data_IF_354050985323
#
_entry.id   IF_354050985323
#
_cell.length_a   1.000
_cell.length_b   1.000
_cell.length_c   1.000
_cell.angle_alpha   90.00
_cell.angle_beta   90.00
_cell.angle_gamma   90.00
#
_symmetry.space_group_name_H-M   'P 1'
#
loop_
_entity.id
_entity.type
_entity.pdbx_description
1 polymer ?
#
# COMPACT_ATOMS: atom_id res chain seq x y z
N UNK A 1 54.80 24.13 -6.27
CA UNK A 1 55.16 23.26 -4.81
C UNK A 1 53.82 23.22 -4.42
N UNK A 2 54.15 21.67 -4.62
CA UNK A 2 52.51 21.00 -4.07
C UNK A 2 52.72 20.84 -2.40
N UNK A 3 51.68 21.07 -1.98
CA UNK A 3 51.93 20.85 -0.64
C UNK A 3 51.68 19.70 0.19
N UNK A 4 52.20 19.22 1.07
CA UNK A 4 51.91 17.86 1.06
C UNK A 4 50.73 18.40 2.49
N UNK A 5 49.65 17.72 2.20
CA UNK A 5 48.90 17.35 3.53
C UNK A 5 49.77 16.65 4.50
N UNK A 6 50.36 17.13 5.69
CA UNK A 6 50.86 16.46 6.90
C UNK A 6 49.76 15.78 7.79
N UNK A 7 49.79 14.39 7.82
CA UNK A 7 48.50 13.83 8.54
C UNK A 7 48.99 14.41 10.57
N UNK A 8 48.71 14.39 11.23
CA UNK A 8 48.74 14.58 12.27
C UNK A 8 49.55 13.46 13.36
N UNK A 9 49.87 11.88 12.38
CA UNK A 9 50.59 11.22 12.92
C UNK A 9 52.15 11.49 11.91
N UNK A 10 52.15 11.98 10.85
CA UNK A 10 53.23 12.41 10.53
C UNK A 10 53.87 13.68 11.50
N UNK A 11 53.33 14.45 11.46
CA UNK A 11 53.79 15.83 12.50
C UNK A 11 54.13 15.26 14.26
N UNK A 12 53.74 13.97 14.19
CA UNK A 12 54.25 13.46 15.60
C UNK A 12 55.34 12.54 14.92
N UNK A 13 55.75 12.03 13.86
CA UNK A 13 56.77 11.47 13.83
C UNK A 13 57.78 12.11 13.76
N UNK A 14 57.82 13.52 12.53
CA UNK A 14 58.89 14.51 12.52
C UNK A 14 59.24 14.69 14.48
N UNK A 15 58.50 15.38 15.04
CA UNK A 15 58.75 15.33 16.39
C UNK A 15 59.45 14.71 17.24
N UNK A 16 59.20 12.97 17.14
CA UNK A 16 59.89 12.36 17.84
C UNK A 16 61.09 11.95 17.16
N UNK A 17 61.54 12.27 16.10
CA UNK A 17 62.72 11.83 15.36
C UNK A 17 63.33 12.96 15.30
N UNK A 18 63.21 14.12 15.43
CA UNK A 18 63.74 15.75 15.69
C UNK A 18 64.57 15.56 17.30
N UNK A 19 63.55 14.91 17.97
CA UNK A 19 64.09 14.91 19.85
C UNK A 19 65.03 13.70 19.86
N UNK A 20 65.24 12.84 18.87
CA UNK A 20 65.55 11.30 18.75
C UNK A 20 67.55 12.33 18.19
N UNK A 21 67.23 12.98 17.75
CA UNK A 21 68.50 13.14 16.76
C UNK A 21 69.35 14.03 17.83
N UNK A 22 68.50 14.50 19.11
CA UNK A 22 69.14 15.41 20.13
C UNK A 22 69.89 16.49 20.20
N UNK A 23 69.49 17.30 19.28
CA UNK A 23 70.08 18.72 18.14
C UNK A 23 69.27 20.01 18.87
N UNK A 24 68.35 19.50 19.51
CA UNK A 24 67.01 20.31 19.82
C UNK A 24 66.24 20.27 21.15
N UNK A 25 66.04 20.41 22.25
CA UNK A 25 65.47 20.50 23.70
C UNK A 25 64.24 20.23 23.29
N UNK A 26 63.13 19.18 24.44
CA UNK A 26 61.97 18.84 24.01
C UNK A 26 61.20 20.22 24.61
N UNK A 27 61.98 20.98 24.94
CA UNK A 27 61.08 22.58 25.47
C UNK A 27 61.13 23.37 23.64
N UNK A 28 62.25 22.96 22.98
CA UNK A 28 62.39 24.04 21.78
C UNK A 28 61.22 23.40 21.13
N UNK A 29 61.10 21.61 20.51
CA UNK A 29 60.01 20.79 19.80
C UNK A 29 58.53 21.69 20.21
N UNK A 30 58.67 21.68 21.48
CA UNK A 30 57.06 21.73 22.08
C UNK A 30 56.24 23.28 21.52
N UNK A 31 57.65 24.28 21.62
CA UNK A 31 57.14 25.28 21.07
C UNK A 31 57.34 25.41 19.75
N UNK A 32 58.00 24.63 19.00
CA UNK A 32 57.58 24.91 17.31
C UNK A 32 56.89 23.84 17.16
N UNK A 33 56.15 23.07 17.69
CA UNK A 33 55.48 21.83 16.82
C UNK A 33 53.94 22.74 17.51
N UNK A 34 54.17 23.74 18.65
CA UNK A 34 52.77 24.06 19.26
C UNK A 34 52.13 23.21 20.20
N UNK A 35 53.21 22.59 20.82
CA UNK A 35 52.03 21.20 21.53
C UNK A 35 53.15 21.24 22.66
N UNK A 36 51.75 21.13 24.03
CA UNK A 36 52.49 20.89 25.58
C UNK A 36 53.58 20.07 25.39
N UNK A 37 54.13 20.36 26.81
CA UNK A 37 55.66 19.34 26.87
C UNK A 37 54.33 17.63 27.54
N UNK A 38 53.43 17.91 28.09
CA UNK A 38 52.77 16.44 28.73
C UNK A 38 52.59 15.78 27.51
N UNK A 39 51.68 16.37 26.31
CA UNK A 39 51.61 15.85 24.76
C UNK A 39 52.81 15.49 24.25
N UNK A 40 53.69 15.88 24.24
CA UNK A 40 55.11 15.43 23.80
C UNK A 40 55.90 13.86 24.28
N UNK A 41 55.63 14.12 25.72
CA UNK A 41 56.25 13.62 26.75
C UNK A 41 55.70 11.90 26.97
N UNK A 42 54.21 11.94 26.08
CA UNK A 42 53.15 11.38 25.90
C UNK A 42 53.51 10.28 24.83
N UNK A 43 53.65 11.26 23.59
CA UNK A 43 54.30 10.57 22.05
C UNK A 43 55.10 10.00 22.53
N UNK A 44 56.24 10.53 23.05
CA UNK A 44 58.10 9.45 22.99
C UNK A 44 57.48 8.69 24.00
N UNK A 45 56.95 8.37 25.08
CA UNK A 45 56.43 7.44 25.86
C UNK A 45 56.03 6.05 25.40
N UNK A 46 54.65 6.65 24.28
CA UNK A 46 54.66 5.40 23.49
C UNK A 46 55.22 5.01 22.04
N UNK A 47 56.07 6.24 21.56
CA UNK A 47 57.44 5.11 20.40
C UNK A 47 58.13 4.89 21.68
N UNK A 48 58.37 4.84 22.61
CA UNK A 48 59.43 3.98 23.24
C UNK A 48 58.51 2.67 23.51
N UNK A 49 58.04 2.47 23.97
CA UNK A 49 56.37 1.46 24.07
C UNK A 49 56.63 0.32 22.89
N UNK A 50 55.61 0.89 22.06
CA UNK A 50 55.11 0.15 20.69
C UNK A 50 56.04 0.71 19.77
N UNK A 51 56.97 1.29 19.52
CA UNK A 51 57.97 1.92 18.23
C UNK A 51 56.54 3.25 17.32
N UNK A 52 56.70 3.20 15.82
CA UNK A 52 56.41 4.07 15.10
C UNK A 52 54.36 3.67 15.28
N UNK A 53 54.40 2.30 15.83
CA UNK A 53 52.55 1.94 15.78
C UNK A 53 52.13 2.99 16.97
N UNK A 54 52.50 3.31 17.86
CA UNK A 54 52.16 4.25 19.12
C UNK A 54 51.66 5.21 18.92
N UNK A 55 52.46 5.99 17.84
CA UNK A 55 51.90 7.03 17.37
C UNK A 55 51.12 7.35 16.78
N UNK A 56 49.73 6.20 16.58
CA UNK A 56 48.55 6.20 15.64
C UNK A 56 47.54 6.83 17.15
N UNK A 57 46.69 7.25 16.50
CA UNK A 57 45.35 7.83 17.51
C UNK A 57 44.80 6.23 17.90
N UNK A 58 44.83 5.93 19.38
CA UNK A 58 44.08 4.44 19.80
C UNK A 58 42.68 5.20 20.28
N UNK A 59 41.66 4.08 19.71
CA UNK A 59 40.51 4.09 19.60
C UNK A 59 39.71 4.66 20.87
N UNK A 60 39.41 6.07 20.91
CA UNK A 60 38.45 6.90 22.19
C UNK A 60 37.23 5.85 22.62
N UNK A 61 36.65 4.58 21.85
CA UNK A 61 35.55 3.91 22.20
C UNK A 61 35.88 3.61 23.69
N UNK A 62 34.68 3.16 24.39
CA UNK A 62 34.62 2.81 25.99
C UNK A 62 34.94 1.09 25.91
N UNK A 63 36.19 0.59 26.86
CA UNK A 63 36.45 -0.96 26.66
C UNK A 63 35.18 -2.03 26.84
N UNK A 64 33.95 -1.26 27.73
CA UNK A 64 32.73 -1.71 27.84
C UNK A 64 31.71 -1.16 27.10
N UNK A 65 31.08 -2.39 26.76
CA UNK A 65 29.87 -1.66 26.30
C UNK A 65 28.43 -2.59 26.59
N UNK A 66 28.23 -1.80 28.12
CA UNK A 66 26.88 -2.66 28.51
C UNK A 66 25.42 -2.52 27.87
N UNK A 67 25.21 -1.79 27.04
CA UNK A 67 24.07 -1.98 26.40
C UNK A 67 24.25 -2.65 24.90
N UNK A 68 25.49 -3.08 24.63
CA UNK A 68 25.44 -4.23 23.47
C UNK A 68 24.66 -5.24 22.93
N UNK A 69 23.73 -4.59 22.03
CA UNK A 69 22.94 -6.25 21.68
C UNK A 69 23.66 -7.59 21.83
N UNK A 70 23.08 -8.41 21.95
CA UNK A 70 23.85 -9.37 21.97
C UNK A 70 23.97 -10.28 20.73
N UNK A 71 24.76 -10.80 19.88
CA UNK A 71 25.40 -11.34 19.13
C UNK A 71 24.31 -12.36 18.23
N UNK A 72 23.52 -13.33 19.18
CA UNK A 72 22.43 -13.64 18.86
C UNK A 72 21.21 -13.21 18.01
N UNK A 73 21.14 -11.91 18.34
CA UNK A 73 19.81 -11.00 18.38
C UNK A 73 20.66 -10.30 17.29
N UNK A 74 21.81 -10.13 17.15
CA UNK A 74 21.89 -9.23 15.69
C UNK A 74 21.95 -10.16 14.50
N UNK A 75 22.01 -11.40 14.63
CA UNK A 75 22.27 -12.43 13.63
C UNK A 75 20.57 -12.28 13.24
N UNK A 76 20.01 -12.75 14.08
CA UNK A 76 18.80 -12.80 13.64
C UNK A 76 17.71 -11.48 13.26
N UNK A 77 18.50 -10.50 13.25
CA UNK A 77 17.32 -8.88 13.01
C UNK A 77 18.10 -9.15 11.48
N UNK A 78 19.55 -9.47 11.26
CA UNK A 78 20.37 -9.06 10.08
C UNK A 78 19.30 -10.34 8.75
N UNK A 79 19.47 -11.53 9.58
CA UNK A 79 18.67 -12.59 8.72
C UNK A 79 17.29 -12.28 8.39
N UNK A 80 16.41 -11.97 9.50
CA UNK A 80 15.48 -11.07 9.26
C UNK A 80 15.12 -10.27 8.01
N UNK A 81 15.92 -9.19 8.05
CA UNK A 81 16.21 -8.22 6.96
C UNK A 81 16.32 -8.34 5.68
N UNK A 82 17.55 -9.53 5.27
CA UNK A 82 17.67 -10.03 4.26
C UNK A 82 16.68 -11.23 3.78
N UNK A 83 15.82 -11.87 4.58
CA UNK A 83 14.42 -11.90 4.11
C UNK A 83 13.61 -11.23 3.64
N UNK A 84 13.18 -10.03 4.12
CA UNK A 84 12.19 -8.97 4.09
C UNK A 84 12.88 -7.58 4.07
N UNK A 85 13.98 -7.28 2.42
CA UNK A 85 14.70 -6.95 2.39
C UNK A 85 13.61 -4.94 2.46
N UNK A 86 12.84 -4.83 2.01
CA UNK A 86 11.58 -3.70 2.22
C UNK A 86 11.17 -3.39 3.45
N UNK A 87 11.29 -4.17 4.83
CA UNK A 87 10.78 -4.13 5.48
C UNK A 87 11.31 -2.85 6.86
N UNK A 88 11.42 -2.04 7.10
CA UNK A 88 12.13 -1.24 8.23
C UNK A 88 12.32 -1.90 9.37
N UNK A 89 13.00 -0.93 10.28
CA UNK A 89 13.27 -1.61 11.73
C UNK A 89 11.77 -2.01 12.82
N UNK A 90 11.13 -1.38 12.44
CA UNK A 90 9.89 -1.60 13.67
C UNK A 90 8.94 -2.77 13.07
N UNK A 91 8.55 -3.13 11.35
CA UNK A 91 8.32 -4.27 11.05
C UNK A 91 9.00 -5.67 11.77
N UNK A 92 10.14 -5.47 11.37
CA UNK A 92 11.49 -6.43 11.83
C UNK A 92 11.14 -6.97 13.22
N UNK A 93 11.26 -5.99 13.98
CA UNK A 93 11.02 -6.09 15.61
C UNK A 93 9.78 -6.61 16.08
N UNK A 94 8.63 -5.95 15.04
CA UNK A 94 7.09 -6.78 15.15
C UNK A 94 7.15 -8.51 14.83
N UNK A 95 7.78 -8.43 13.88
CA UNK A 95 7.57 -9.54 13.24
C UNK A 95 8.50 -11.14 13.66
N UNK A 96 9.76 -10.17 14.32
CA UNK A 96 10.82 -11.22 15.00
C UNK A 96 9.96 -11.61 16.49
N UNK A 97 9.41 -10.56 17.36
CA UNK A 97 9.17 -10.50 18.39
C UNK A 97 7.21 -11.53 18.57
N UNK A 98 6.93 -11.85 17.75
CA UNK A 98 6.05 -12.75 17.30
C UNK A 98 6.67 -14.17 17.05
N UNK A 99 7.55 -14.22 16.14
CA UNK A 99 8.01 -15.63 15.79
C UNK A 99 9.55 -16.23 16.68
N UNK A 100 9.86 -14.95 17.48
CA UNK A 100 10.56 -15.84 18.95
C UNK A 100 10.54 -14.63 20.28
N UNK A 101 9.70 -15.03 20.92
CA UNK A 101 9.01 -14.00 21.76
C UNK A 101 10.14 -14.33 22.94
N UNK A 102 11.26 -15.49 23.32
CA UNK A 102 12.25 -15.37 24.10
C UNK A 102 13.50 -14.09 23.99
N UNK A 103 13.29 -14.18 22.77
CA UNK A 103 14.59 -12.72 22.22
C UNK A 103 14.44 -11.81 23.44
N UNK A 104 15.12 -10.67 23.46
CA UNK A 104 15.29 -9.39 24.38
C UNK A 104 15.80 -8.64 23.45
N UNK A 105 14.22 -8.01 22.63
CA UNK A 105 14.81 -6.65 21.36
C UNK A 105 15.29 -5.51 21.67
N UNK A 106 15.86 -5.33 21.50
CA UNK A 106 16.29 -3.42 21.26
C UNK A 106 15.34 -2.50 20.25
N UNK A 107 15.35 -1.25 20.87
CA UNK A 107 14.34 -0.33 19.85
C UNK A 107 14.75 -0.13 18.62
N UNK A 108 13.64 0.32 17.96
CA UNK A 108 13.81 0.41 16.86
C UNK A 108 14.98 1.73 16.10
N UNK A 109 15.13 2.28 16.71
CA UNK A 109 16.58 3.45 16.61
C UNK A 109 17.64 2.62 16.53
N UNK A 110 18.28 1.71 17.68
CA UNK A 110 19.40 0.87 17.55
C UNK A 110 19.27 0.17 16.34
N UNK A 111 18.14 -1.01 16.00
CA UNK A 111 18.03 -1.72 14.97
C UNK A 111 18.48 -0.95 13.64
N UNK A 112 17.50 0.15 13.41
CA UNK A 112 17.88 1.04 12.35
C UNK A 112 19.35 1.79 11.96
N UNK A 113 19.85 2.11 12.79
CA UNK A 113 21.69 2.29 12.63
C UNK A 113 22.58 0.82 12.53
N UNK A 114 21.91 -0.32 13.25
CA UNK A 114 22.89 -1.51 12.84
C UNK A 114 22.39 -2.07 11.36
N UNK A 115 21.40 -1.62 10.87
CA UNK A 115 20.64 -2.29 9.23
C UNK A 115 22.06 -1.39 8.70
N UNK A 116 22.26 0.51 8.90
CA UNK A 116 23.09 1.20 8.56
C UNK A 116 24.51 0.85 8.74
N UNK A 117 24.76 0.27 9.47
CA UNK A 117 26.18 -0.01 9.68
C UNK A 117 26.91 -1.29 8.72
N UNK A 118 25.65 -1.88 8.76
CA UNK A 118 25.91 -2.92 7.70
C UNK A 118 25.20 -3.22 6.57
N UNK A 119 24.91 -1.85 5.80
CA UNK A 119 25.15 -1.21 4.58
C UNK A 119 23.31 -1.92 3.95
N UNK A 120 22.50 -2.49 4.70
CA UNK A 120 21.29 -2.60 4.80
C UNK A 120 20.30 -1.79 4.61
N UNK A 121 20.45 0.02 4.84
CA UNK A 121 19.28 0.64 5.14
C UNK A 121 19.82 1.17 3.71
N UNK A 122 18.89 1.85 3.33
CA UNK A 122 18.65 3.02 2.03
C UNK A 122 18.26 3.93 2.39
N UNK A 123 18.94 5.43 1.92
CA UNK A 123 18.75 6.37 1.92
C UNK A 123 17.22 7.07 1.51
N UNK A 124 16.62 7.94 3.11
CA UNK A 124 15.72 8.00 2.84
C UNK A 124 15.03 9.30 1.45
N UNK A 125 14.55 9.25 0.80
CA UNK A 125 14.36 10.24 -0.01
C UNK A 125 13.38 11.02 0.22
N UNK A 126 13.47 12.20 0.60
CA UNK A 126 12.46 13.26 1.12
C UNK A 126 11.34 13.09 0.03
N UNK A 127 9.90 12.93 0.49
CA UNK A 127 8.98 13.56 -0.20
C UNK A 127 7.76 14.24 0.08
N UNK A 128 7.52 14.70 -0.57
CA UNK A 128 6.29 15.51 -0.38
C UNK A 128 5.06 14.97 0.43
N UNK A 129 5.05 15.13 1.48
CA UNK A 129 3.48 14.35 2.33
C UNK A 129 2.73 15.22 2.09
N UNK A 130 1.68 14.11 0.89
CA UNK A 130 0.35 14.57 1.02
C UNK A 130 -0.21 14.69 1.82
N UNK A 131 -1.09 15.29 2.62
CA UNK A 131 -1.93 15.73 3.89
C UNK A 131 -2.66 14.00 4.08
N UNK A 132 -3.05 13.50 5.04
CA UNK A 132 -4.10 12.26 5.03
C UNK A 132 -5.21 12.92 4.64
N UNK A 133 -6.46 11.84 3.72
CA UNK A 133 -7.90 12.00 3.95
C UNK A 133 -8.46 12.38 5.12
N UNK A 134 -8.78 13.02 5.53
CA UNK A 134 -9.46 13.54 6.80
C UNK A 134 -11.06 12.84 6.51
N UNK A 135 -11.99 12.62 5.82
CA UNK A 135 -12.86 11.96 5.60
C UNK A 135 -13.09 10.79 5.77
N UNK A 136 -13.47 10.32 7.01
CA UNK A 136 -13.08 8.78 7.32
C UNK A 136 -13.95 7.76 6.21
N UNK A 137 -13.30 6.50 6.27
CA UNK A 137 -14.87 5.75 5.22
C UNK A 137 -15.56 5.42 6.49
N UNK A 138 -16.56 5.98 6.17
CA UNK A 138 -17.86 6.37 7.18
C UNK A 138 -18.27 4.32 7.29
N UNK A 139 -17.94 3.05 6.16
CA UNK A 139 -18.78 2.54 6.37
C UNK A 139 -17.47 0.80 6.55
N UNK A 140 -15.94 1.54 6.66
CA UNK A 140 -15.19 0.47 7.11
C UNK A 140 -14.92 0.77 8.45
N UNK A 141 -15.72 0.45 9.53
CA UNK A 141 -15.81 0.03 10.84
C UNK A 141 -15.67 -1.26 11.47
N UNK A 142 -15.61 -2.15 10.23
CA UNK A 142 -16.08 -3.88 10.64
C UNK A 142 -15.31 -4.66 9.26
N UNK A 143 -14.98 -5.74 9.47
CA UNK A 143 -14.57 -6.38 8.22
C UNK A 143 -16.05 -6.64 7.26
N UNK A 144 -15.59 -6.85 6.20
CA UNK A 144 -16.95 -6.27 5.24
C UNK A 144 -17.72 -5.39 5.32
N UNK A 145 -17.37 -4.44 5.46
CA UNK A 145 -18.32 -3.19 5.46
C UNK A 145 -17.78 -2.04 4.44
N UNK A 146 -16.53 -2.67 4.04
CA UNK A 146 -16.25 -2.04 2.44
C UNK A 146 -15.20 -2.72 2.30
N UNK A 147 -15.09 -3.52 1.03
CA UNK A 147 -14.03 -3.66 0.06
C UNK A 147 -13.73 -2.77 -0.97
N UNK A 148 -12.60 -2.66 -0.93
CA UNK A 148 -11.60 -1.69 -2.25
C UNK A 148 -11.40 -2.64 -3.16
N UNK A 149 -11.10 -2.50 -4.45
CA UNK A 149 -10.99 -3.00 -5.42
C UNK A 149 -10.38 -2.13 -6.80
N UNK A 150 -9.08 -2.34 -7.91
CA UNK A 150 -8.82 -1.46 -8.54
C UNK A 150 -7.46 -2.97 -9.15
N UNK A 151 -7.29 -2.32 -10.46
CA UNK A 151 -6.26 -2.61 -11.65
C UNK A 151 -4.84 -1.84 -10.54
N UNK A 152 -3.60 -2.70 -10.71
CA UNK A 152 -2.33 -2.14 -10.40
C UNK A 152 -1.92 -1.81 -11.64
N UNK A 153 -2.42 -1.19 -12.79
CA UNK A 153 -1.88 -0.72 -14.42
C UNK A 153 -1.82 -2.37 -15.16
N UNK A 154 -0.87 -2.23 -16.02
CA UNK A 154 -0.63 -3.38 -16.44
C UNK A 154 1.09 -3.26 -16.42
N UNK A 155 1.72 -4.98 -16.90
CA UNK A 155 2.98 -4.85 -17.22
C UNK A 155 3.40 -6.40 -17.57
N UNK A 156 4.38 -6.38 -18.49
CA UNK A 156 4.70 -7.33 -19.37
C UNK A 156 5.38 -8.46 -18.58
N UNK A 157 5.02 -9.94 -18.12
CA UNK A 157 5.63 -11.01 -17.97
C UNK A 157 6.52 -11.40 -18.93
N UNK A 158 7.80 -12.09 -18.59
CA UNK A 158 9.04 -12.90 -19.45
C UNK A 158 8.71 -12.84 -20.78
N UNK A 159 7.50 -13.72 -20.87
CA UNK A 159 7.09 -14.09 -22.16
C UNK A 159 6.41 -13.18 -23.12
N UNK A 160 6.68 -12.13 -22.86
CA UNK A 160 6.45 -10.65 -23.81
C UNK A 160 4.59 -10.36 -23.23
N UNK A 161 3.90 -11.27 -22.72
CA UNK A 161 2.49 -11.04 -22.54
C UNK A 161 1.73 -9.89 -21.45
N UNK A 162 1.19 -9.35 -21.75
CA UNK A 162 0.18 -8.10 -20.93
C UNK A 162 -0.31 -8.44 -19.32
N UNK A 163 -0.18 -8.68 -18.11
CA UNK A 163 -0.53 -8.76 -16.72
C UNK A 163 -1.44 -7.43 -16.67
N UNK A 164 -2.74 -7.98 -15.72
CA UNK A 164 -3.36 -6.72 -15.07
C UNK A 164 -3.70 -7.28 -13.76
N UNK A 165 -3.09 -6.83 -12.87
CA UNK A 165 -3.54 -7.48 -11.51
C UNK A 165 -4.30 -7.25 -11.13
N UNK A 166 -5.70 -7.57 -11.07
CA UNK A 166 -6.77 -7.59 -10.27
C UNK A 166 -6.51 -7.65 -8.57
N UNK A 167 -6.77 -6.78 -7.65
CA UNK A 167 -6.98 -6.53 -6.24
C UNK A 167 -7.84 -6.43 -5.61
N UNK A 168 -8.38 -7.04 -4.50
CA UNK A 168 -9.46 -6.85 -4.06
C UNK A 168 -8.67 -6.73 -2.26
N UNK A 169 -9.44 -5.60 -1.31
CA UNK A 169 -9.17 -6.02 -0.58
C UNK A 169 -10.24 -5.36 0.70
N UNK A 170 -10.03 -5.76 2.10
CA UNK A 170 -10.95 -5.30 3.13
C UNK A 170 -10.37 -3.63 3.91
N UNK A 171 -11.60 -2.64 3.44
CA UNK A 171 -10.55 -1.46 3.98
C UNK A 171 -10.91 -1.65 5.75
N UNK A 172 -11.29 -2.37 6.72
CA UNK A 172 -11.16 -2.45 8.14
C UNK A 172 -9.68 -2.91 8.59
N UNK A 173 -9.78 -4.21 8.05
CA UNK A 173 -8.67 -5.15 8.08
C UNK A 173 -7.51 -5.30 7.46
N UNK A 174 -7.44 -4.12 6.46
CA UNK A 174 -6.24 -4.17 5.16
C UNK A 174 -5.74 -5.74 4.70
N UNK A 175 -6.98 -6.45 4.52
CA UNK A 175 -6.68 -7.69 4.19
C UNK A 175 -6.80 -8.01 3.03
N UNK A 176 -5.91 -8.62 1.95
CA UNK A 176 -5.63 -8.76 0.70
C UNK A 176 -6.60 -10.07 0.56
N UNK A 177 -7.58 -9.51 -0.09
CA UNK A 177 -8.84 -10.92 -0.10
C UNK A 177 -8.37 -11.97 -1.58
N UNK A 178 -7.60 -10.84 -2.71
CA UNK A 178 -7.47 -11.62 -3.96
C UNK A 178 -6.27 -10.82 -4.75
N UNK A 179 -5.89 -10.67 -5.39
CA UNK A 179 -4.66 -10.64 -6.43
C UNK A 179 -4.23 -11.49 -7.22
N UNK A 180 -5.38 -11.37 -8.58
CA UNK A 180 -5.33 -12.10 -9.70
C UNK A 180 -4.47 -11.75 -10.89
N UNK A 181 -3.82 -12.36 -11.41
CA UNK A 181 -2.94 -12.11 -12.77
C UNK A 181 -4.19 -12.56 -14.09
N UNK A 182 -5.06 -11.01 -14.41
CA UNK A 182 -5.92 -11.35 -15.99
C UNK A 182 -5.26 -10.97 -17.05
N UNK A 183 -5.78 -11.50 -18.06
CA UNK A 183 -5.10 -11.33 -19.29
C UNK A 183 -5.53 -9.80 -19.73
N UNK A 184 -6.49 -9.38 -19.33
CA UNK A 184 -7.76 -8.24 -19.80
C UNK A 184 -8.56 -7.73 -18.72
N UNK A 185 -8.96 -6.66 -18.35
CA UNK A 185 -9.56 -5.80 -17.90
C UNK A 185 -11.30 -5.91 -18.19
N UNK A 186 -11.72 -7.11 -19.47
CA UNK A 186 -13.29 -6.99 -19.61
C UNK A 186 -14.05 -7.77 -18.79
N UNK A 187 -14.88 -7.12 -18.26
CA UNK A 187 -15.85 -7.85 -17.43
C UNK A 187 -16.18 -9.22 -17.24
N UNK A 188 -15.96 -10.06 -18.55
CA UNK A 188 -15.95 -11.41 -19.02
C UNK A 188 -15.00 -11.66 -18.27
N UNK A 189 -13.62 -11.44 -17.17
CA UNK A 189 -13.03 -11.91 -16.97
C UNK A 189 -12.53 -11.62 -15.41
N UNK A 190 -13.42 -10.33 -15.05
CA UNK A 190 -13.49 -9.68 -13.77
C UNK A 190 -14.34 -10.82 -13.08
N UNK A 191 -15.47 -10.78 -13.43
CA UNK A 191 -16.30 -11.32 -12.86
C UNK A 191 -16.58 -12.91 -12.41
N UNK A 192 -15.81 -13.88 -13.14
CA UNK A 192 -15.66 -14.73 -12.34
C UNK A 192 -14.89 -14.68 -10.76
N UNK A 193 -14.02 -13.64 -11.00
CA UNK A 193 -13.00 -13.45 -9.45
C UNK A 193 -13.64 -13.26 -8.50
N UNK A 194 -14.66 -12.31 -8.76
CA UNK A 194 -15.23 -11.53 -7.58
C UNK A 194 -16.77 -13.05 -6.96
N UNK A 195 -16.84 -13.83 -8.17
CA UNK A 195 -17.98 -14.47 -7.80
C UNK A 195 -16.84 -15.87 -6.77
N UNK A 196 -15.95 -15.86 -7.50
CA UNK A 196 -14.66 -17.02 -6.21
C UNK A 196 -14.86 -16.54 -5.35
N UNK A 197 -14.43 -15.25 -4.89
CA UNK A 197 -14.35 -14.94 -3.89
C UNK A 197 -15.56 -14.25 -2.83
N UNK A 198 -16.49 -14.60 -3.79
CA UNK A 198 -18.15 -14.05 -2.91
C UNK A 198 -18.39 -15.47 -2.75
N UNK A 199 -18.03 -16.44 -3.22
CA UNK A 199 -18.36 -17.99 -2.71
C UNK A 199 -17.36 -18.11 -1.37
N UNK A 200 -16.00 -18.32 -1.45
CA UNK A 200 -15.57 -18.13 -0.47
C UNK A 200 -15.47 -17.35 0.68
N UNK A 201 -15.78 -16.13 0.75
CA UNK A 201 -15.51 -14.78 1.49
C UNK A 201 -16.86 -14.51 2.49
N UNK A 202 -18.04 -14.68 1.60
CA UNK A 202 -19.09 -13.85 1.19
C UNK A 202 -19.26 -12.79 0.98
N UNK A 203 -20.05 -12.30 0.91
CA UNK A 203 -20.55 -10.52 0.32
C UNK A 203 -20.47 -9.25 1.45
N UNK A 204 -19.52 -8.16 0.65
CA UNK A 204 -19.54 -7.51 1.65
C UNK A 204 -20.71 -6.27 1.48
N UNK A 205 -20.78 -5.18 2.52
CA UNK A 205 -21.84 -4.27 2.62
C UNK A 205 -21.56 -3.20 0.90
N UNK A 206 -20.67 -2.96 0.36
CA UNK A 206 -20.10 -2.53 -0.39
C UNK A 206 -18.87 -2.40 -0.97
N UNK A 207 -18.70 -2.00 -2.00
CA UNK A 207 -17.52 -2.08 -2.94
C UNK A 207 -16.67 -0.74 -3.50
N UNK A 208 -15.87 -0.48 -3.03
CA UNK A 208 -15.14 0.82 -4.09
C UNK A 208 -14.39 0.73 -5.15
N UNK A 209 -14.57 1.17 -5.81
CA UNK A 209 -14.05 1.66 -7.20
C UNK A 209 -13.29 2.68 -7.33
N UNK A 210 -12.72 2.62 -8.92
CA UNK A 210 -12.24 3.85 -9.63
C UNK A 210 -13.36 4.36 -10.44
N UNK A 211 -13.48 5.25 -11.18
CA UNK A 211 -14.45 5.30 -11.89
C UNK A 211 -13.75 4.81 -13.44
N UNK A 212 -12.91 3.76 -13.71
CA UNK A 212 -12.44 3.15 -14.60
C UNK A 212 -13.19 1.90 -14.93
N UNK A 213 -13.34 1.46 -16.31
CA UNK A 213 -13.91 0.09 -16.98
C UNK A 213 -13.07 -0.73 -16.48
N UNK A 214 -13.96 -2.50 -15.68
CA UNK A 214 -14.96 -2.16 -15.77
C UNK A 214 -15.62 -2.52 -14.75
N UNK A 215 -15.71 -1.35 -13.74
CA UNK A 215 -16.14 -1.08 -12.39
C UNK A 215 -17.57 -0.24 -12.65
N UNK A 216 -16.80 1.14 -13.30
CA UNK A 216 -18.21 2.37 -13.65
C UNK A 216 -17.96 2.69 -15.28
N UNK A 217 -18.82 2.99 -15.42
CA UNK A 217 -19.16 3.48 -16.74
C UNK A 217 -20.02 5.14 -17.13
N UNK A 218 -20.22 5.94 -18.24
CA UNK A 218 -20.29 6.60 -18.26
C UNK A 218 -22.06 6.83 -18.20
N UNK A 219 -22.81 5.64 -18.39
CA UNK A 219 -24.09 5.23 -18.50
C UNK A 219 -24.69 6.20 -17.50
N UNK A 220 -26.15 6.03 -17.23
CA UNK A 220 -27.06 6.35 -16.04
C UNK A 220 -26.54 5.73 -14.85
N UNK A 221 -26.83 6.54 -13.35
CA UNK A 221 -26.14 6.18 -12.52
C UNK A 221 -24.49 5.67 -12.42
N UNK A 222 -23.89 5.50 -13.60
CA UNK A 222 -22.62 5.25 -13.90
C UNK A 222 -22.43 3.73 -13.56
N UNK A 223 -23.45 3.21 -13.78
CA UNK A 223 -23.32 1.52 -13.76
C UNK A 223 -22.94 1.01 -14.64
N UNK A 224 -22.09 0.46 -14.80
CA UNK A 224 -21.30 -1.13 -15.57
C UNK A 224 -22.23 -2.24 -15.76
N UNK A 225 -22.18 -3.01 -16.55
CA UNK A 225 -22.64 -4.66 -16.22
C UNK A 225 -22.12 -5.35 -14.99
N UNK A 226 -20.74 -4.89 -14.44
CA UNK A 226 -20.25 -5.72 -13.07
C UNK A 226 -21.23 -4.87 -11.92
N UNK A 227 -21.16 -3.73 -11.89
CA UNK A 227 -21.79 -2.97 -10.87
C UNK A 227 -23.64 -3.51 -10.60
N UNK A 228 -23.82 -3.06 -11.65
CA UNK A 228 -25.10 -4.14 -11.92
C UNK A 228 -25.52 -5.01 -11.41
N UNK A 229 -24.61 -5.98 -11.26
CA UNK A 229 -24.60 -7.51 -10.60
C UNK A 229 -24.50 -6.95 -8.93
N UNK A 230 -23.38 -6.50 -8.69
CA UNK A 230 -23.43 -6.05 -7.74
C UNK A 230 -24.45 -5.44 -6.73
N UNK A 231 -24.96 -4.76 -7.54
CA UNK A 231 -26.52 -3.72 -6.90
C UNK A 231 -27.48 -5.00 -6.71
N UNK A 232 -27.27 -5.93 -7.63
CA UNK A 232 -28.33 -7.13 -7.48
C UNK A 232 -28.17 -7.80 -6.48
N UNK A 233 -27.08 -8.36 -5.77
CA UNK A 233 -25.96 -8.89 -4.65
C UNK A 233 -26.66 -8.05 -3.23
N UNK A 234 -27.11 -6.96 -3.38
CA UNK A 234 -27.72 -5.99 -2.45
C UNK A 234 -25.52 -5.39 -1.60
N UNK A 235 -25.14 -5.49 -2.83
CA UNK A 235 -23.77 -4.74 -2.59
C UNK A 235 -23.78 -3.22 -2.90
N UNK A 236 -23.66 -2.04 -2.13
CA UNK A 236 -23.53 -0.91 -2.38
C UNK A 236 -21.95 -0.78 -3.48
N UNK A 237 -22.67 0.05 -4.35
CA UNK A 237 -20.95 0.31 -5.23
C UNK A 237 -21.04 1.93 -5.27
N UNK A 238 -19.88 2.24 -4.37
CA UNK A 238 -18.95 3.65 -3.93
C UNK A 238 -18.29 3.63 -5.46
N UNK A 239 -18.37 4.79 -5.34
CA UNK A 239 -17.03 5.53 -7.02
C UNK A 239 -16.25 6.30 -5.81
N UNK A 240 -15.11 7.04 -6.27
CA UNK A 240 -13.77 7.76 -5.59
C UNK A 240 -14.36 9.27 -6.57
N UNK A 241 -14.71 9.91 -5.73
CA UNK A 241 -14.52 11.23 -6.43
C UNK A 241 -13.86 11.78 -7.78
N UNK A 242 -14.45 12.37 -8.45
CA UNK A 242 -13.76 12.77 -9.86
C UNK A 242 -12.15 13.49 -9.27
N UNK A 243 -10.67 13.50 -9.34
CA UNK A 243 -9.96 13.94 -9.34
C UNK A 243 -9.26 14.15 -7.41
N UNK A 244 -9.74 13.15 -6.87
CA UNK A 244 -9.47 12.68 -5.59
C UNK A 244 -8.76 11.14 -5.11
N UNK A 245 -7.82 11.18 -6.03
CA UNK A 245 -7.06 9.63 -5.38
C UNK A 245 -6.43 8.98 -4.22
N UNK A 246 -6.69 10.00 -3.59
CA UNK A 246 -6.44 10.07 -1.96
C UNK A 246 -7.44 9.09 -0.91
N UNK A 247 -8.99 9.29 -1.81
CA UNK A 247 -9.96 8.00 -1.14
C UNK A 247 -9.34 6.64 -1.33
N UNK A 248 -8.66 6.44 -2.08
CA UNK A 248 -8.26 4.55 -2.08
C UNK A 248 -6.49 4.90 -1.92
N UNK A 249 -6.02 6.13 -1.40
CA UNK A 249 -4.58 5.61 -0.62
C UNK A 249 -4.48 4.75 0.17
N UNK A 250 -5.33 4.25 0.80
CA UNK A 250 -5.15 2.77 1.33
C UNK A 250 -4.69 1.57 0.53
N UNK A 251 -5.27 1.45 -0.47
CA UNK A 251 -5.19 0.55 -1.52
C UNK A 251 -4.04 0.82 -2.19
N UNK A 252 -3.90 2.05 -2.54
CA UNK A 252 -2.52 2.46 -3.57
C UNK A 252 -1.07 1.99 -2.65
N UNK A 253 -1.13 2.21 -1.10
CA UNK A 253 -0.22 1.84 -0.13
C UNK A 253 0.04 0.51 -0.66
N UNK A 254 -1.02 -0.33 -0.80
CA UNK A 254 -0.36 -2.16 -1.18
C UNK A 254 -0.17 -2.33 -2.43
N UNK A 255 -0.83 -1.74 -3.57
CA UNK A 255 -0.21 -2.00 -4.32
C UNK A 255 1.81 -1.49 -5.17
N UNK A 256 1.95 -0.20 -3.93
CA UNK A 256 3.37 0.49 -3.68
C UNK A 256 4.08 -1.37 -3.41
N UNK A 257 3.43 -1.99 -2.53
CA UNK A 257 3.67 -2.84 -2.20
C UNK A 257 3.88 -3.94 -2.59
N UNK A 258 3.32 -4.34 -3.62
CA UNK A 258 2.65 -5.31 -4.25
C UNK A 258 4.08 -5.58 -5.64
N UNK A 259 4.21 -3.83 -5.75
CA UNK A 259 4.96 -3.78 -7.16
C UNK A 259 6.37 -3.92 -6.81
N UNK A 260 6.63 -3.88 -5.37
CA UNK A 260 8.32 -3.58 -5.32
C UNK A 260 8.46 -5.41 -4.93
N UNK A 261 7.64 -6.43 -4.53
CA UNK A 261 8.07 -7.59 -3.99
C UNK A 261 7.08 -8.47 -5.31
N UNK A 262 6.82 -8.41 -5.64
CA UNK A 262 6.27 -8.98 -7.07
C UNK A 262 6.79 -8.53 -8.47
N UNK A 263 7.01 -7.50 -8.64
CA UNK A 263 6.86 -7.10 -10.17
C UNK A 263 8.44 -6.68 -10.45
N UNK A 264 9.33 -6.57 -10.09
CA UNK A 264 10.92 -6.56 -9.76
C UNK A 264 11.78 -7.66 -9.64
N UNK A 265 12.29 -8.24 -10.46
CA UNK A 265 11.59 -8.45 -11.87
C UNK A 265 10.56 -9.11 -11.94
N UNK A 266 9.60 -9.01 -13.28
CA UNK A 266 8.46 -9.93 -13.50
C UNK A 266 8.98 -11.31 -13.69
N UNK A 267 7.88 -12.35 -13.31
CA UNK A 267 7.81 -13.39 -13.13
C UNK A 267 7.81 -14.15 -15.16
N UNK A 268 8.36 -15.09 -15.49
CA UNK A 268 8.70 -15.59 -16.70
C UNK A 268 7.29 -15.83 -17.40
N UNK A 269 6.20 -15.89 -17.30
CA UNK A 269 5.04 -16.12 -17.68
C UNK A 269 3.78 -16.02 -16.53
N UNK A 270 2.08 -15.72 -17.10
CA UNK A 270 1.22 -15.83 -16.24
C UNK A 270 1.07 -16.48 -15.08
N UNK A 271 0.97 -17.40 -15.58
CA UNK A 271 0.95 -18.60 -14.32
C UNK A 271 2.00 -18.46 -12.75
N UNK A 272 3.38 -18.34 -13.14
CA UNK A 272 4.53 -18.08 -12.21
C UNK A 272 4.42 -16.88 -11.55
N UNK A 273 3.56 -15.77 -12.28
CA UNK A 273 3.25 -14.46 -11.45
C UNK A 273 2.33 -14.83 -10.86
N UNK A 274 0.89 -15.25 -11.38
CA UNK A 274 -0.12 -15.45 -10.37
C UNK A 274 0.21 -16.27 -9.03
N UNK A 275 1.27 -17.53 -9.11
CA UNK A 275 2.35 -17.85 -7.80
C UNK A 275 3.02 -16.98 -6.98
N UNK A 276 3.37 -15.90 -7.39
CA UNK A 276 4.44 -15.07 -6.77
C UNK A 276 3.16 -14.14 -6.49
N UNK A 277 2.04 -14.08 -6.64
CA UNK A 277 0.92 -13.36 -5.97
C UNK A 277 0.24 -13.87 -5.28
N UNK A 278 -0.09 -15.31 -5.10
CA UNK A 278 -0.53 -16.36 -4.02
C UNK A 278 0.21 -16.15 -2.90
N UNK A 279 1.97 -16.18 -3.02
CA UNK A 279 2.77 -16.22 -2.14
C UNK A 279 2.52 -15.00 -1.28
N UNK A 280 2.75 -13.53 -2.01
CA UNK A 280 2.31 -12.55 -1.83
C UNK A 280 1.12 -12.31 -0.88
N UNK A 281 0.16 -12.56 -1.16
CA UNK A 281 -1.32 -12.81 -0.35
C UNK A 281 -1.17 -13.20 0.78
N UNK A 282 -0.28 -14.66 1.07
CA UNK A 282 -0.36 -14.94 2.15
C UNK A 282 1.12 -14.52 3.09
N UNK A 283 1.52 -14.11 2.76
CA UNK A 283 3.26 -13.00 3.52
C UNK A 283 2.20 -11.87 3.75
N UNK A 284 1.42 -11.34 2.85
CA UNK A 284 0.73 -9.93 3.37
C UNK A 284 -0.59 -10.20 4.38
N UNK A 285 -0.53 -10.84 4.49
CA UNK A 285 -1.88 -11.27 5.40
C UNK A 285 -1.47 -11.97 6.77
N UNK A 286 -0.62 -12.85 6.60
CA UNK A 286 -0.57 -13.49 7.65
C UNK A 286 1.22 -13.26 8.74
N UNK A 287 2.10 -12.63 8.21
CA UNK A 287 3.26 -12.06 8.37
C UNK A 287 3.56 -10.89 8.73
N UNK A 288 3.00 -10.40 7.63
CA UNK A 288 3.79 -8.38 7.41
C UNK A 288 3.09 -7.64 8.68
N UNK A 289 3.83 -7.47 9.57
CA UNK A 289 3.63 -6.43 10.37
C UNK A 289 2.58 -4.71 9.48
N UNK A 290 1.62 -4.64 10.02
CA UNK A 290 0.97 -3.32 9.83
C UNK A 290 0.88 -2.08 10.72
N UNK A 291 1.68 -1.30 10.47
CA UNK A 291 1.56 -0.28 11.41
C UNK A 291 0.49 0.53 11.83
N UNK A 292 -0.67 0.43 10.43
CA UNK A 292 -2.14 1.07 11.10
C UNK A 292 -2.67 0.40 11.51
N UNK A 293 -2.37 -0.95 12.41
CA UNK A 293 -3.35 -2.22 12.75
C UNK A 293 -2.22 -2.49 14.21
N UNK A 294 -1.33 -1.52 14.75
CA UNK A 294 -0.45 -1.20 15.66
C UNK A 294 0.79 -2.33 15.30
N UNK A 295 0.89 -2.71 14.65
CA UNK A 295 2.27 -3.90 13.68
C UNK A 295 1.44 -5.36 14.08
N UNK A 296 -0.12 -5.38 14.16
CA UNK A 296 -0.77 -6.45 13.76
C UNK A 296 -0.81 -7.14 12.24
N UNK A 297 -1.08 -8.35 12.29
CA UNK A 297 -1.68 -8.77 10.43
C UNK A 297 -3.05 -8.39 9.76
N UNK A 298 -3.12 -8.24 9.42
CA UNK A 298 -4.47 -8.32 8.64
C UNK A 298 -5.37 -9.30 9.09
N UNK A 299 -4.90 -10.54 8.75
CA UNK A 299 -5.51 -11.75 9.22
C UNK A 299 -6.23 -11.79 10.41
N UNK A 300 -5.46 -11.31 11.66
CA UNK A 300 -6.10 -11.32 12.96
C UNK A 300 -7.39 -10.96 13.47
N UNK A 301 -7.38 -9.50 12.02
CA UNK A 301 -8.67 -8.92 12.26
C UNK A 301 -9.42 -8.81 11.46
N UNK A 302 -9.51 -10.09 10.26
CA UNK A 302 -10.65 -10.08 9.55
C UNK A 302 -11.39 -11.75 9.79
N UNK A 303 -12.53 -11.47 9.99
CA UNK A 303 -13.73 -12.73 9.58
C UNK A 303 -14.44 -12.35 8.08
N UNK A 304 -14.87 -13.56 7.96
CA UNK A 304 -15.34 -13.98 6.73
C UNK A 304 -17.17 -13.45 6.68
N UNK A 305 -17.81 -12.53 6.01
CA UNK A 305 -18.74 -12.14 5.81
C UNK A 305 -20.14 -12.95 6.09
N UNK A 306 -20.93 -12.57 7.19
CA UNK A 306 -22.05 -13.55 7.31
C UNK A 306 -23.18 -13.90 6.70
N UNK A 307 -23.50 -12.83 5.02
CA UNK A 307 -24.14 -12.77 4.09
C UNK A 307 -23.20 -14.32 3.10
N UNK A 308 -23.88 -14.95 2.50
CA UNK A 308 -23.48 -15.75 2.27
C UNK A 308 -23.32 -15.60 -0.09
N UNK A 309 -23.03 -16.07 -0.47
CA UNK A 309 -22.99 -15.66 -2.08
C UNK A 309 -24.29 -16.75 -2.10
N UNK A 310 -25.76 -16.13 -3.00
CA UNK A 310 -26.56 -16.60 -2.81
C UNK A 310 -26.46 -17.34 -4.37
N UNK A 311 -27.61 -18.91 -4.00
CA UNK A 311 -27.66 -19.53 -5.12
C UNK A 311 -28.21 -19.15 -6.44
N UNK A 312 -28.84 -18.70 -6.11
CA UNK A 312 -30.28 -17.49 -7.36
C UNK A 312 -30.18 -16.24 -6.52
N UNK A 313 -29.24 -15.24 -7.71
CA UNK A 313 -29.85 -13.87 -7.37
C UNK A 313 -31.11 -13.65 -7.52
N UNK A 314 -31.82 -12.97 -6.43
CA UNK A 314 -32.38 -12.46 -5.48
C UNK A 314 -33.24 -11.47 -6.81
N UNK A 315 -34.55 -11.58 -6.93
CA UNK A 315 -35.45 -10.77 -8.11
C UNK A 315 -35.32 -9.08 -7.31
N UNK A 316 -35.33 -8.06 -8.07
CA UNK A 316 -35.89 -6.48 -7.16
C UNK A 316 -37.15 -6.51 -7.66
N UNK A 317 -37.31 -6.42 -6.03
CA UNK A 317 -38.69 -5.38 -5.60
C UNK A 317 -38.63 -3.87 -5.53
N UNK A 318 -39.68 -3.36 -6.17
CA UNK A 318 -39.83 -1.55 -6.00
C UNK A 318 -41.51 -2.01 -5.44
N UNK A 319 -41.41 -0.47 -4.34
CA UNK A 319 -42.51 -0.22 -3.73
C UNK A 319 -43.48 -0.39 -4.49
N UNK A 320 -45.14 -0.25 -4.08
CA UNK A 320 -46.36 -0.37 -5.04
C UNK A 320 -46.54 0.99 -5.87
N UNK A 321 -46.12 2.09 -5.29
CA UNK A 321 -46.27 3.45 -5.68
C UNK A 321 -45.40 3.74 -7.13
N UNK A 322 -44.06 2.40 -7.08
CA UNK A 322 -43.43 2.40 -8.69
C UNK A 322 -43.96 2.01 -9.66
N UNK A 323 -43.89 2.20 -10.87
CA UNK A 323 -44.08 2.12 -12.27
C UNK A 323 -43.09 1.20 -12.86
N UNK A 324 -43.13 0.33 -12.90
CA UNK A 324 -42.09 -1.00 -12.70
C UNK A 324 -41.66 -1.11 -14.67
N UNK A 325 -40.60 -0.99 -14.68
CA UNK A 325 -40.02 -0.81 -16.62
C UNK A 325 -38.77 -1.82 -17.08
N UNK A 326 -39.49 -2.60 -18.23
CA UNK A 326 -38.08 -3.73 -18.22
C UNK A 326 -37.35 -3.18 -19.17
N UNK A 327 -35.81 -2.88 -19.22
CA UNK A 327 -34.58 -2.65 -20.30
C UNK A 327 -34.69 -3.00 -21.66
N UNK A 328 -34.78 -2.58 -22.10
CA UNK A 328 -35.11 -3.56 -23.86
C UNK A 328 -33.55 -4.06 -23.72
N UNK A 329 -33.38 -4.76 -25.00
CA UNK A 329 -31.73 -5.51 -25.48
C UNK A 329 -30.92 -3.65 -25.98
N UNK A 330 -31.88 -2.61 -26.12
CA UNK A 330 -31.47 -1.26 -26.88
C UNK A 330 -30.81 -0.61 -25.87
N UNK A 331 -30.93 -0.92 -24.16
CA UNK A 331 -30.95 -0.22 -23.20
C UNK A 331 -31.88 1.24 -23.16
N UNK A 332 -33.23 0.91 -23.74
CA UNK A 332 -33.79 1.63 -23.74
C UNK A 332 -35.21 1.17 -23.23
N UNK A 333 -36.20 2.26 -22.82
CA UNK A 333 -37.66 1.74 -22.30
C UNK A 333 -38.85 2.36 -22.95
N UNK A 334 -40.15 1.87 -23.38
CA UNK A 334 -41.10 2.70 -23.69
C UNK A 334 -41.82 3.56 -22.99
N UNK A 335 -41.78 4.98 -22.87
CA UNK A 335 -42.56 5.88 -21.72
C UNK A 335 -43.30 6.81 -22.42
N UNK A 336 -44.87 6.49 -22.34
CA UNK A 336 -45.88 6.76 -23.03
C UNK A 336 -45.40 6.61 -24.61
N UNK A 337 -45.49 8.13 -25.25
CA UNK A 337 -44.97 7.76 -26.65
C UNK A 337 -43.63 7.60 -26.76
N UNK A 338 -43.06 8.18 -26.30
CA UNK A 338 -41.55 7.92 -26.31
C UNK A 338 -40.07 6.58 -26.01
N UNK A 339 -39.56 6.83 -26.85
CA UNK A 339 -38.21 5.64 -26.46
C UNK A 339 -37.22 6.70 -25.80
N UNK A 340 -36.88 6.16 -24.55
CA UNK A 340 -35.83 7.30 -23.42
C UNK A 340 -35.10 6.03 -23.14
N UNK A 341 -34.03 6.14 -23.64
CA UNK A 341 -32.30 5.96 -23.61
C UNK A 341 -32.15 6.01 -21.77
N UNK A 342 -31.92 4.49 -21.56
CA UNK A 342 -31.64 4.23 -20.08
C UNK A 342 -30.25 4.08 -19.62
N UNK A 343 -29.85 3.10 -20.20
CA UNK A 343 -28.37 2.17 -20.30
C UNK A 343 -28.10 1.19 -20.58
N UNK A 344 -27.04 0.76 -21.74
CA UNK A 344 -27.23 -0.60 -22.01
C UNK A 344 -26.55 -1.53 -20.29
N UNK A 345 -26.26 -0.89 -20.25
CA UNK A 345 -25.64 -1.63 -18.75
C UNK A 345 -26.35 -2.68 -17.97
N UNK A 346 -28.43 -2.21 -18.21
CA UNK A 346 -29.20 -2.79 -17.47
C UNK A 346 -29.78 -3.41 -18.08
N UNK A 347 -29.33 -3.62 -19.72
CA UNK A 347 -30.47 -4.76 -20.89
C UNK A 347 -30.87 -5.63 -20.12
N UNK A 348 -32.10 -5.76 -20.07
CA UNK A 348 -32.91 -7.23 -19.71
C UNK A 348 -33.23 -7.25 -18.56
N UNK A 349 -32.74 -5.61 -16.90
CA UNK A 349 -33.25 -5.35 -16.46
C UNK A 349 -34.33 -4.94 -15.79
N UNK A 350 -34.94 -4.59 -14.68
CA UNK A 350 -36.69 -4.18 -14.34
C UNK A 350 -35.74 -2.64 -13.47
N UNK A 351 -36.25 -1.56 -14.21
CA UNK A 351 -36.02 -0.25 -13.44
C UNK A 351 -37.40 0.41 -12.53
N UNK A 352 -37.30 0.96 -11.57
CA UNK A 352 -38.38 1.56 -10.93
C UNK A 352 -39.11 3.00 -11.34
N UNK A 353 -39.60 3.37 -11.30
CA UNK A 353 -40.15 4.95 -11.57
C UNK A 353 -40.82 5.27 -11.07
N UNK A 354 -40.87 6.60 -9.85
CA UNK A 354 -41.40 6.66 -8.81
C UNK A 354 -42.15 8.51 -9.48
N UNK A 355 -43.41 8.62 -9.60
CA UNK A 355 -44.00 9.86 -9.86
C UNK A 355 -43.55 10.73 -8.45
N UNK A 356 -43.24 12.24 -8.33
CA UNK A 356 -42.80 12.98 -7.65
C UNK A 356 -42.54 14.10 -8.39
N UNK A 357 -43.44 15.11 -7.49
CA UNK A 357 -43.73 16.91 -7.83
C UNK A 357 -43.55 16.80 -9.67
N UNK A 358 -44.27 16.34 -10.74
CA UNK A 358 -44.43 16.04 -12.09
C UNK A 358 -43.39 15.83 -12.77
N UNK A 359 -42.18 15.09 -12.22
CA UNK A 359 -41.20 14.41 -12.43
C UNK A 359 -41.59 12.69 -12.54
N UNK A 360 -40.92 12.14 -13.11
CA UNK A 360 -40.60 10.29 -12.80
C UNK A 360 -39.25 10.25 -12.99
N UNK A 361 -38.51 10.24 -11.45
CA UNK A 361 -37.41 9.66 -10.95
C UNK A 361 -37.08 8.04 -10.95
N UNK A 362 -36.33 7.54 -11.95
CA UNK A 362 -35.82 6.79 -12.04
C UNK A 362 -35.11 5.94 -11.19
N UNK A 363 -35.26 4.30 -10.93
CA UNK A 363 -34.20 4.00 -10.29
C UNK A 363 -33.89 2.57 -10.57
N UNK A 364 -32.55 2.41 -10.46
CA UNK A 364 -32.50 1.02 -10.67
C UNK A 364 -31.67 -0.01 -8.83
N UNK A 365 -32.79 -0.47 -8.50
CA UNK A 365 -32.79 -0.87 -6.94
C UNK A 365 -32.73 0.66 -6.14
N UNK A 366 -31.52 1.05 -5.36
CA UNK A 366 -31.83 1.47 -4.33
C UNK A 366 -30.71 3.11 -5.55
N UNK A 367 -30.56 3.20 -6.37
CA UNK A 367 -29.65 3.80 -7.53
C UNK A 367 -30.70 4.65 -7.99
N UNK A 368 -30.12 6.27 -8.13
CA UNK A 368 -30.70 6.95 -8.69
C UNK A 368 -30.17 6.92 -10.00
N UNK A 369 -30.90 6.87 -11.29
CA UNK A 369 -30.59 6.90 -12.75
C UNK A 369 -30.76 8.33 -12.98
N UNK A 370 -31.51 8.97 -13.02
CA UNK A 370 -32.07 10.74 -13.18
C UNK A 370 -33.50 10.62 -13.48
N UNK A 371 -34.23 11.11 -13.98
CA UNK A 371 -35.79 11.66 -14.24
C UNK A 371 -35.88 12.09 -15.51
N UNK A 372 -37.51 11.58 -15.84
CA UNK A 372 -37.99 11.84 -16.92
C UNK A 372 -38.95 13.08 -16.90
N UNK A 373 -38.89 14.33 -17.87
CA UNK A 373 -39.90 15.14 -17.61
C UNK A 373 -40.82 14.53 -18.56
N UNK A 374 -42.31 14.70 -17.76
CA UNK A 374 -43.39 14.25 -18.07
C UNK A 374 -44.33 15.52 -19.62
N UNK A 375 -43.33 16.68 -19.53
CA UNK A 375 -44.32 17.72 -20.35
C UNK A 375 -42.91 17.45 -21.72
N UNK A 376 -41.73 16.87 -21.30
CA UNK A 376 -40.62 16.70 -22.29
C UNK A 376 -40.37 15.31 -22.42
N UNK A 377 -40.82 14.18 -22.59
CA UNK A 377 -40.21 12.91 -22.53
C UNK A 377 -39.47 13.00 -23.44
N UNK A 378 -39.31 13.69 -24.62
CA UNK A 378 -38.74 13.94 -25.72
C UNK A 378 -36.90 14.07 -25.60
N UNK A 379 -36.67 14.71 -24.58
CA UNK A 379 -35.28 14.85 -23.47
C UNK A 379 -34.69 13.97 -23.25
N UNK A 380 -35.10 12.61 -23.02
CA UNK A 380 -34.71 11.45 -22.29
C UNK A 380 -34.66 11.52 -20.71
N UNK A 381 -33.60 10.62 -20.68
CA UNK A 381 -33.41 10.52 -18.96
C UNK A 381 -32.53 11.60 -18.95
N UNK A 382 -33.07 12.91 -17.92
CA UNK A 382 -32.33 13.83 -17.22
C UNK A 382 -31.30 13.44 -15.95
N UNK A 383 -30.20 13.52 -16.37
CA UNK A 383 -29.66 12.75 -14.89
C UNK A 383 -28.89 14.09 -14.45
N UNK A 384 -29.20 14.12 -12.75
CA UNK A 384 -28.89 15.09 -11.94
C UNK A 384 -26.99 15.23 -12.30
N UNK A 385 -26.20 16.02 -12.18
CA UNK A 385 -24.76 16.32 -11.89
C UNK A 385 -24.67 15.58 -11.26
N UNK A 386 -23.38 15.33 -11.48
CA UNK A 386 -22.30 13.29 -10.77
C UNK A 386 -21.78 14.02 -9.04
N UNK A 387 -22.31 15.20 -8.65
CA UNK A 387 -22.36 15.36 -7.07
C UNK A 387 -23.35 14.88 -6.07
N UNK A 388 -24.33 14.48 -6.57
CA UNK A 388 -24.96 14.24 -5.53
C UNK A 388 -25.33 12.47 -5.61
N UNK A 389 -24.33 11.68 -5.05
CA UNK A 389 -25.23 10.11 -4.33
C UNK A 389 -26.17 10.86 -3.62
N UNK A 390 -27.46 10.79 -3.61
CA UNK A 390 -28.58 10.88 -2.32
C UNK A 390 -28.61 9.74 -1.69
N UNK A 391 -28.68 9.29 -0.37
CA UNK A 391 -29.01 8.55 0.58
C UNK A 391 -30.37 8.46 0.40
N UNK A 392 -31.07 7.66 -0.56
CA UNK A 392 -32.74 7.45 0.63
C UNK A 392 -32.35 6.68 1.15
N UNK A 393 -32.99 6.99 2.32
CA UNK A 393 -33.57 6.82 3.65
C UNK A 393 -34.62 6.19 3.36
#
# INVERSE_FOLDING_TARGET
MVWMECSRVDERIVLIGEYIKGEQTMVELCLQFGVSRKTAYKWLARYNAEGPSGLADRSRAPLTHPHRVEDVVVEALLQARRSHPHWGARKILAWLGRKQPDLVLPVASTVGTMFASYGLSRARQSRRRTPPYTDPFSDANAPNGLWCTDFKGDFKTGDGRRCYPLTLTDAFSRMLLRCTALRSTKTVRVQPVFETVFRELGLPVGIRTDNGTPFASRGAGGLSRLSVWWVKLGIRHERIQPGHPEQNGRHERMHRTLKQETLRPPAAHMRAQQTRFDHFLTEYNQDRPHEALENETPSTLYASSPRPYPSRIPALHYPDNFLVRKVAASGRIRWKSALVTISHALEGELIGIEPRDGQHHVFFSGVALGFIDDVRPDLGLIRPPVTCWARVK
#
